data_IF_944796971416
#
_entry.id   IF_944796971416
#
_cell.length_a   1.000
_cell.length_b   1.000
_cell.length_c   1.000
_cell.angle_alpha   90.00
_cell.angle_beta   90.00
_cell.angle_gamma   90.00
#
_symmetry.space_group_name_H-M   'P 1'
#
loop_
_entity.id
_entity.type
_entity.pdbx_description
1 polymer ?
#
# COMPACT_ATOMS: atom_id res chain seq x y z
N UNK A 1 -0.69 20.89 -19.38
CA UNK A 1 0.15 19.86 -19.32
C UNK A 1 -0.99 19.21 -18.27
N UNK A 2 -1.90 18.57 -18.31
CA UNK A 2 -2.32 17.03 -17.59
C UNK A 2 -1.77 16.83 -16.34
N UNK A 3 -2.17 16.49 -14.98
CA UNK A 3 -1.46 16.03 -13.95
C UNK A 3 -1.02 14.77 -14.00
N UNK A 4 -1.39 14.49 -15.36
CA UNK A 4 -1.39 12.65 -15.98
C UNK A 4 0.55 12.49 -16.58
N UNK A 5 0.59 13.52 -16.70
CA UNK A 5 1.73 13.24 -17.72
C UNK A 5 3.57 12.94 -16.76
N UNK A 6 3.29 13.17 -15.82
CA UNK A 6 4.59 13.27 -14.92
C UNK A 6 3.81 12.56 -13.68
N UNK A 7 4.59 11.14 -13.43
CA UNK A 7 3.74 10.80 -12.43
C UNK A 7 5.10 9.81 -12.06
N UNK A 8 5.35 9.09 -10.78
CA UNK A 8 6.32 8.60 -10.41
C UNK A 8 5.83 7.17 -9.49
N UNK A 9 6.05 6.20 -9.42
CA UNK A 9 6.04 5.27 -8.03
C UNK A 9 7.64 5.25 -7.13
N UNK A 10 6.54 5.14 -6.14
CA UNK A 10 7.10 4.45 -4.48
C UNK A 10 7.32 3.64 -3.97
N UNK A 11 7.73 2.38 -4.31
CA UNK A 11 7.28 1.10 -3.46
C UNK A 11 8.02 0.61 -2.44
N UNK A 12 8.07 0.33 -0.99
CA UNK A 12 8.78 -0.40 -0.17
C UNK A 12 7.79 -1.41 -0.22
N UNK A 13 8.10 -2.52 -0.23
CA UNK A 13 7.70 -3.67 -0.12
C UNK A 13 7.50 -4.28 1.12
N UNK A 14 6.19 -4.64 1.82
CA UNK A 14 5.68 -5.38 2.89
C UNK A 14 6.80 -6.27 3.39
N UNK A 15 6.86 -6.34 4.47
CA UNK A 15 7.66 -7.88 5.09
C UNK A 15 8.89 -8.41 4.68
N UNK A 16 9.79 -6.64 4.27
CA UNK A 16 11.21 -7.27 3.65
C UNK A 16 12.06 -6.85 4.42
N UNK A 17 11.87 -6.14 5.86
CA UNK A 17 12.08 -5.41 6.75
C UNK A 17 12.83 -4.32 6.52
N UNK A 18 12.07 -3.48 5.50
CA UNK A 18 12.89 -2.30 5.33
C UNK A 18 13.28 -1.02 6.66
N UNK A 19 14.27 -0.41 6.03
CA UNK A 19 14.84 0.91 7.35
C UNK A 19 13.77 1.80 7.63
N UNK A 20 13.10 2.16 6.40
CA UNK A 20 11.90 2.91 6.10
C UNK A 20 10.81 2.43 5.23
N UNK A 21 9.65 2.40 5.80
CA UNK A 21 8.49 1.56 5.53
C UNK A 21 8.65 0.51 5.79
N UNK A 22 9.36 -0.54 6.58
CA UNK A 22 8.86 -1.49 7.06
C UNK A 22 7.92 -1.39 8.67
N UNK A 23 7.41 -0.47 8.83
CA UNK A 23 6.38 -0.35 10.26
C UNK A 23 5.26 -0.13 9.26
N UNK A 24 4.20 -0.16 9.79
CA UNK A 24 3.02 0.76 9.11
C UNK A 24 3.16 1.96 9.04
N UNK A 25 2.94 2.27 7.74
CA UNK A 25 2.97 4.02 7.71
C UNK A 25 4.08 5.15 7.96
N UNK A 26 5.65 4.38 8.17
CA UNK A 26 6.33 5.11 8.54
C UNK A 26 6.98 5.61 7.51
N UNK A 27 7.32 5.41 6.39
CA UNK A 27 6.95 5.94 4.69
C UNK A 27 6.43 6.96 4.84
N UNK A 28 5.54 7.34 5.23
CA UNK A 28 4.51 8.02 4.94
C UNK A 28 5.10 9.86 4.87
N UNK A 29 5.94 10.28 5.85
CA UNK A 29 6.62 11.57 5.22
C UNK A 29 7.24 11.55 4.15
N UNK A 30 7.99 10.72 3.62
CA UNK A 30 8.73 10.72 2.14
C UNK A 30 8.10 10.11 0.93
N UNK A 31 6.52 9.55 1.32
CA UNK A 31 5.88 9.44 0.31
C UNK A 31 5.30 10.50 0.05
N UNK A 32 4.54 11.27 1.09
CA UNK A 32 3.95 12.69 1.15
C UNK A 32 4.82 13.90 0.53
N UNK A 33 6.10 13.73 0.86
CA UNK A 33 7.32 14.48 0.35
C UNK A 33 7.68 14.63 -1.44
N UNK A 34 7.34 13.03 -1.70
CA UNK A 34 7.49 13.19 -3.17
C UNK A 34 6.17 13.68 -3.80
N UNK A 35 4.95 13.38 -3.05
CA UNK A 35 3.75 13.66 -3.66
C UNK A 35 3.57 15.40 -3.80
N UNK A 36 4.69 15.99 -3.02
CA UNK A 36 4.38 17.48 -3.46
C UNK A 36 5.15 17.99 -4.63
N UNK A 37 5.76 17.02 -5.26
CA UNK A 37 6.81 17.17 -6.39
C UNK A 37 5.39 16.61 -7.79
N UNK A 38 4.84 15.86 -7.73
CA UNK A 38 4.14 14.91 -8.34
C UNK A 38 3.16 13.67 -7.92
N UNK A 39 2.20 13.51 -8.90
CA UNK A 39 1.54 12.26 -8.11
C UNK A 39 2.49 11.08 -7.94
N UNK A 40 2.16 10.18 -6.65
CA UNK A 40 2.54 9.17 -6.75
C UNK A 40 2.28 7.71 -6.47
N UNK A 41 2.37 6.67 -7.18
CA UNK A 41 1.88 5.43 -6.66
C UNK A 41 2.81 4.72 -6.12
N UNK A 42 2.10 4.24 -4.66
CA UNK A 42 2.41 3.23 -3.74
C UNK A 42 1.80 1.95 -3.27
N UNK A 43 2.21 1.37 -2.42
CA UNK A 43 1.87 0.41 -1.95
C UNK A 43 1.05 0.56 -0.80
N UNK A 44 -0.54 0.03 -0.39
CA UNK A 44 -0.46 0.56 0.90
C UNK A 44 0.05 0.63 2.11
N UNK A 45 1.09 -0.33 2.72
CA UNK A 45 1.93 -0.16 3.91
C UNK A 45 2.73 1.15 3.95
N UNK A 46 3.40 1.10 3.12
CA UNK A 46 4.01 2.40 2.86
C UNK A 46 2.87 3.75 3.48
N UNK A 47 2.11 4.23 3.19
CA UNK A 47 1.05 5.31 4.03
C UNK A 47 0.03 4.32 4.52
N UNK A 48 -0.18 3.54 4.75
CA UNK A 48 -1.54 2.67 5.97
C UNK A 48 -0.88 2.63 7.29
N UNK A 49 -1.17 3.57 8.32
CA UNK A 49 -0.47 3.23 9.85
C UNK A 49 -1.68 3.18 10.61
N UNK A 50 -2.40 1.96 10.46
CA UNK A 50 -3.47 1.58 11.98
C UNK A 50 -4.75 2.58 11.83
N UNK A 51 -4.45 3.31 12.76
CA UNK A 51 -5.51 4.36 12.61
C UNK A 51 -5.72 6.06 11.91
N UNK A 52 -4.10 5.82 11.44
CA UNK A 52 -3.72 6.87 10.69
C UNK A 52 -3.61 6.40 9.27
N UNK A 53 -3.51 7.87 8.87
CA UNK A 53 -2.88 7.56 7.42
C UNK A 53 -2.14 8.93 7.10
N UNK A 54 -1.27 8.16 6.44
CA UNK A 54 -0.21 9.18 5.23
C UNK A 54 -0.90 9.65 3.70
N UNK A 55 -2.33 9.55 3.24
CA UNK A 55 -3.00 9.23 2.29
C UNK A 55 -2.94 11.19 1.97
N UNK A 56 -2.70 11.46 0.82
CA UNK A 56 -3.41 12.85 0.24
C UNK A 56 -3.49 12.47 -1.35
N UNK A 57 -4.50 13.56 -1.36
CA UNK A 57 -4.87 13.60 -3.56
C UNK A 57 -3.61 13.31 -4.08
N UNK A 58 -2.49 13.30 -4.32
CA UNK A 58 -1.75 13.00 -5.28
C UNK A 58 -1.04 11.60 -4.68
N UNK A 59 -1.20 11.21 -3.98
CA UNK A 59 -0.90 9.38 -3.55
C UNK A 59 -2.16 8.74 -4.56
N UNK A 60 -2.04 7.93 -5.19
CA UNK A 60 -2.63 6.61 -5.13
C UNK A 60 -2.05 5.43 -5.16
N UNK A 61 -2.95 5.23 -4.32
CA UNK A 61 -3.10 4.21 -3.37
C UNK A 61 -3.67 2.65 -4.00
N UNK A 62 -2.40 1.59 -3.78
CA UNK A 62 -3.12 0.37 -4.92
C UNK A 62 -2.08 -0.89 -3.42
N UNK A 63 -2.78 -2.08 -3.86
CA UNK A 63 -2.35 -3.42 -3.12
C UNK A 63 -1.52 -4.12 -4.40
N UNK A 64 -0.31 -5.26 -3.67
CA UNK A 64 0.65 -5.75 -4.46
C UNK A 64 0.08 -6.36 -6.12
N UNK A 65 -0.48 -7.14 -5.93
CA UNK A 65 -1.17 -7.69 -7.20
C UNK A 65 -1.25 -6.80 -8.41
N UNK A 66 -1.81 -5.77 -8.23
CA UNK A 66 -2.82 -4.92 -8.85
C UNK A 66 -1.50 -3.65 -9.30
N UNK A 67 -0.50 -3.33 -8.27
CA UNK A 67 1.04 -3.15 -8.61
C UNK A 67 1.80 -3.75 -9.53
N UNK A 68 1.61 -4.81 -9.20
CA UNK A 68 2.40 -5.74 -10.13
C UNK A 68 1.54 -5.82 -12.21
N UNK A 69 0.46 -6.39 -11.55
CA UNK A 69 -0.02 -6.19 -12.93
C UNK A 69 -0.10 -4.82 -13.85
N UNK A 70 -0.49 -3.82 -13.26
CA UNK A 70 -0.18 -2.31 -13.98
C UNK A 70 1.39 -2.29 -14.32
N UNK A 71 2.17 -2.73 -13.30
CA UNK A 71 3.92 -2.51 -14.48
C UNK A 71 4.25 -3.87 -15.23
N UNK A 72 3.69 -4.57 -15.25
CA UNK A 72 3.38 -5.90 -16.48
C UNK A 72 2.10 -5.46 -17.62
N UNK A 73 1.92 -3.73 -17.55
CA UNK A 73 1.00 -3.69 -18.91
C UNK A 73 0.02 -4.16 -19.00
N UNK A 74 -0.91 -4.80 -18.11
CA UNK A 74 -1.74 -5.98 -18.05
C UNK A 74 -2.80 -4.80 -17.27
N UNK A 75 -3.23 -3.84 -16.61
CA UNK A 75 -4.33 -3.54 -16.28
C UNK A 75 -3.80 -1.47 -16.21
N UNK A 76 -4.53 -0.73 -15.99
CA UNK A 76 -4.47 0.36 -16.23
C UNK A 76 -4.95 1.10 -15.04
N UNK A 77 -4.53 2.17 -14.23
CA UNK A 77 -5.31 2.85 -13.15
C UNK A 77 -6.37 4.35 -13.58
N UNK A 78 -7.57 4.51 -13.35
CA UNK A 78 -8.34 5.04 -13.51
C UNK A 78 -8.30 5.86 -11.87
N UNK A 79 -8.22 7.20 -11.60
CA UNK A 79 -7.92 7.95 -10.56
C UNK A 79 -9.20 8.33 -10.58
N UNK A 80 -9.49 7.45 -9.40
CA UNK A 80 -11.34 8.05 -8.85
C UNK A 80 -10.89 8.09 -7.35
N UNK A 81 -11.97 8.69 -6.66
CA UNK A 81 -12.38 9.00 -5.09
C UNK A 81 -14.02 8.90 -5.45
N UNK A 82 -13.97 8.87 -3.98
CA UNK A 82 -15.12 8.27 -3.32
C UNK A 82 -16.06 6.80 -3.60
N UNK A 83 -15.01 5.84 -3.42
CA UNK A 83 -15.28 4.34 -3.84
C UNK A 83 -16.29 3.98 -2.75
N UNK A 84 -17.39 3.28 -3.45
CA UNK A 84 -18.33 2.36 -2.47
C UNK A 84 -17.49 1.52 -1.96
N UNK A 85 -17.45 1.49 -0.67
CA UNK A 85 -16.60 0.30 -0.14
C UNK A 85 -17.93 -0.66 0.51
N UNK A 86 -17.36 -2.08 0.40
CA UNK A 86 -17.97 -3.29 0.77
C UNK A 86 -16.65 -3.71 2.44
N UNK A 87 -17.06 -4.26 3.28
CA UNK A 87 -15.91 -4.92 4.04
C UNK A 87 -16.24 -6.79 4.08
N UNK A 88 -15.37 -7.12 4.21
CA UNK A 88 -15.46 -8.94 4.16
C UNK A 88 -15.29 -9.40 5.01
N UNK A 89 -15.35 -10.06 6.07
CA UNK A 89 -14.38 -10.63 7.34
C UNK A 89 -14.78 -11.97 7.34
N UNK A 90 -13.37 -12.64 8.07
CA UNK A 90 -12.74 -13.65 8.32
C UNK A 90 -14.35 -14.63 8.89
N UNK A 91 -14.59 -15.68 8.93
CA UNK A 91 -15.73 -16.46 9.98
C UNK A 91 -15.01 -16.65 11.06
N UNK A 92 -13.76 -16.77 10.77
CA UNK A 92 -13.09 -17.26 12.16
C UNK A 92 -13.35 -15.99 13.33
N UNK A 93 -13.72 -14.93 13.09
CA UNK A 93 -13.39 -13.70 13.78
C UNK A 93 -14.54 -13.98 14.86
N UNK A 94 -14.13 -14.12 16.68
CA UNK A 94 -15.15 -13.80 17.27
C UNK A 94 -16.13 -12.43 17.49
N UNK A 95 -17.84 -12.78 17.54
CA UNK A 95 -18.67 -11.52 18.02
C UNK A 95 -18.22 -10.17 18.36
N UNK A 96 -17.38 -10.81 19.49
CA UNK A 96 -16.88 -9.65 20.28
C UNK A 96 -15.91 -8.44 19.40
N UNK A 97 -14.96 -9.41 19.20
CA UNK A 97 -13.90 -8.59 17.88
C UNK A 97 -14.96 -8.33 16.76
N UNK A 98 -15.62 -8.94 15.99
CA UNK A 98 -16.61 -8.35 15.06
C UNK A 98 -17.39 -7.11 15.71
N UNK A 99 -17.72 -6.96 16.67
CA UNK A 99 -18.58 -5.61 17.07
C UNK A 99 -17.58 -4.49 17.07
N UNK A 100 -16.37 -4.82 17.50
CA UNK A 100 -15.88 -3.45 17.51
C UNK A 100 -14.71 -2.87 15.95
N UNK A 101 -15.07 -3.95 15.16
CA UNK A 101 -14.96 -3.55 13.83
C UNK A 101 -16.00 -2.64 13.26
N UNK A 102 -17.19 -3.26 13.85
CA UNK A 102 -18.38 -2.34 13.20
C UNK A 102 -18.61 -1.36 13.92
N UNK A 103 -17.98 -1.01 15.30
CA UNK A 103 -17.79 0.18 15.82
C UNK A 103 -16.68 0.86 15.35
N UNK A 104 -15.58 0.44 14.36
CA UNK A 104 -14.74 1.21 13.73
C UNK A 104 -15.41 1.61 12.55
N UNK A 105 -16.18 0.60 11.61
CA UNK A 105 -16.98 1.01 10.29
C UNK A 105 -18.02 2.50 10.83
N UNK A 106 -18.68 2.01 11.89
CA UNK A 106 -19.95 3.52 12.55
C UNK A 106 -19.08 4.82 12.48
N UNK A 107 -17.93 4.65 13.63
CA UNK A 107 -17.06 5.59 13.44
C UNK A 107 -16.33 6.68 11.70
N UNK A 108 -15.76 5.29 11.00
CA UNK A 108 -15.36 6.32 9.99
C UNK A 108 -16.74 6.53 8.66
N UNK A 109 -17.54 6.22 8.98
CA UNK A 109 -19.02 6.64 8.46
C UNK A 109 -19.30 7.85 8.96
N UNK A 110 -19.51 8.33 10.30
CA UNK A 110 -19.91 9.18 11.13
C UNK A 110 -18.55 10.44 11.18
N UNK A 111 -17.77 10.33 10.76
CA UNK A 111 -16.50 11.01 10.82
C UNK A 111 -15.58 11.34 9.61
N UNK A 112 -16.17 10.94 8.94
CA UNK A 112 -15.82 11.09 7.40
C UNK A 112 -16.55 11.35 6.40
N UNK A 113 -17.90 10.51 6.81
CA UNK A 113 -18.92 10.71 5.50
C UNK A 113 -18.85 9.36 4.47
N UNK A 114 -17.38 8.56 4.70
CA UNK A 114 -17.26 7.55 3.69
C UNK A 114 -18.12 6.43 3.52
N UNK A 115 -19.13 6.30 1.88
CA UNK A 115 -20.03 5.29 1.99
C UNK A 115 -19.82 3.79 1.75
N UNK A 116 -19.62 3.40 3.36
CA UNK A 116 -19.63 1.96 3.47
C UNK A 116 -20.81 0.78 3.19
N UNK A 117 -21.17 0.66 2.18
CA UNK A 117 -22.41 -0.11 2.12
C UNK A 117 -22.86 -0.86 2.55
N UNK A 118 -22.30 -1.95 3.15
CA UNK A 118 -22.31 -3.56 4.13
C UNK A 118 -21.34 -3.80 4.13
N UNK A 119 -21.60 -5.06 4.79
CA UNK A 119 -20.44 -5.77 5.42
C UNK A 119 -20.98 -7.11 5.64
N UNK A 120 -20.34 -8.32 4.98
CA UNK A 120 -20.70 -9.79 5.08
C UNK A 120 -19.11 -10.07 5.27
N UNK A 121 -19.76 -11.92 5.26
CA UNK A 121 -18.44 -12.90 5.22
C UNK A 121 -17.63 -13.02 4.05
N UNK A 122 -16.36 -13.49 3.59
CA UNK A 122 -15.52 -13.42 2.52
C UNK A 122 -16.18 -14.36 1.61
N UNK A 123 -16.70 -15.14 1.60
CA UNK A 123 -17.58 -15.93 0.86
C UNK A 123 -18.73 -15.25 0.03
N UNK A 124 -18.95 -14.27 0.77
CA UNK A 124 -20.15 -13.04 0.24
C UNK A 124 -19.72 -12.17 -0.50
N UNK A 125 -18.48 -11.84 -0.85
CA UNK A 125 -17.60 -11.01 -1.47
C UNK A 125 -18.62 -10.39 -2.51
N UNK A 126 -19.15 -11.43 -3.40
CA UNK A 126 -19.91 -11.56 -4.82
C UNK A 126 -21.00 -10.71 -4.71
N UNK A 127 -21.69 -10.65 -3.55
CA UNK A 127 -23.41 -9.91 -3.41
C UNK A 127 -23.07 -8.53 -2.98
N UNK A 128 -21.88 -8.05 -2.12
CA UNK A 128 -21.80 -6.90 -1.80
C UNK A 128 -20.96 -5.73 -3.37
N UNK A 129 -20.72 -6.84 -3.54
CA UNK A 129 -19.98 -6.36 -5.54
C UNK A 129 -21.34 -6.28 -6.34
N UNK A 130 -21.89 -7.28 -6.14
CA UNK A 130 -23.87 -6.92 -7.11
C UNK A 130 -24.29 -5.76 -6.04
N UNK A 131 -23.77 -5.31 -5.04
CA UNK A 131 -24.97 -4.00 -4.33
C UNK A 131 -23.83 -2.83 -4.54
N UNK A 132 -23.18 -3.04 -5.30
CA UNK A 132 -22.29 -1.51 -5.96
C UNK A 132 -21.20 -1.59 -4.98
N UNK A 133 -20.53 -2.15 -4.73
CA UNK A 133 -18.94 -1.99 -3.90
C UNK A 133 -18.11 -1.73 -5.24
N UNK A 134 -17.74 -0.59 -5.08
CA UNK A 134 -16.25 -0.45 -6.36
C UNK A 134 -15.07 -1.27 -5.42
N UNK A 135 -14.62 -1.20 -3.84
CA UNK A 135 -13.34 -1.79 -3.56
C UNK A 135 -13.94 -2.35 -2.47
N UNK A 136 -13.29 -3.19 -1.92
CA UNK A 136 -13.20 -4.02 -0.57
C UNK A 136 -12.47 -4.04 0.83
N UNK A 137 -12.74 -4.02 1.66
CA UNK A 137 -11.91 -4.18 2.90
C UNK A 137 -11.56 -5.46 3.54
N UNK A 138 -11.14 -6.17 3.46
CA UNK A 138 -10.82 -7.15 3.98
C UNK A 138 -10.73 -7.61 5.42
N UNK A 139 -10.71 -8.37 6.24
CA UNK A 139 -10.36 -8.76 7.76
C UNK A 139 -10.35 -9.80 8.01
N UNK A 140 -8.97 -10.31 8.44
CA UNK A 140 -8.77 -11.66 8.75
C UNK A 140 -8.36 -11.87 10.01
N UNK A 141 -8.82 -13.19 10.94
CA UNK A 141 -8.48 -13.27 12.27
C UNK A 141 -7.26 -14.46 11.98
N UNK A 142 -6.37 -13.72 12.72
CA UNK A 142 -5.09 -13.96 13.29
C UNK A 142 -5.05 -14.83 14.85
N UNK A 143 -4.25 -15.83 15.17
CA UNK A 143 -4.12 -16.04 16.73
C UNK A 143 -2.76 -15.29 16.72
N UNK A 144 -2.70 -14.79 18.08
CA UNK A 144 -1.40 -13.95 18.51
C UNK A 144 -0.45 -14.32 18.77
N UNK A 145 0.88 -14.03 17.06
CA UNK A 145 2.21 -14.83 17.19
C UNK A 145 2.77 -14.55 18.80
N UNK A 146 3.42 -15.79 18.78
CA UNK A 146 4.25 -15.98 20.00
C UNK A 146 5.40 -14.81 20.15
N UNK A 147 5.98 -14.38 19.49
CA UNK A 147 6.94 -13.60 19.07
C UNK A 147 6.82 -12.33 18.96
N UNK A 148 5.60 -11.74 18.72
CA UNK A 148 5.41 -10.61 19.21
C UNK A 148 6.11 -9.36 19.67
N UNK A 149 6.45 -9.61 20.89
CA UNK A 149 7.32 -8.20 21.67
C UNK A 149 8.95 -8.34 20.56
N UNK A 150 9.24 -9.01 19.83
CA UNK A 150 10.31 -8.47 19.22
C UNK A 150 10.42 -7.79 18.20
N UNK A 151 9.14 -8.08 16.79
CA UNK A 151 8.81 -7.26 16.17
C UNK A 151 8.34 -5.84 16.45
N UNK A 152 7.80 -5.84 18.11
CA UNK A 152 7.37 -4.47 19.13
C UNK A 152 8.66 -3.47 19.01
N UNK A 153 9.43 -4.26 19.33
CA UNK A 153 10.88 -3.89 20.15
C UNK A 153 11.79 -3.46 18.94
N UNK A 154 12.00 -4.48 17.86
CA UNK A 154 13.29 -4.27 16.95
C UNK A 154 12.95 -4.48 16.00
N UNK A 155 11.63 -4.39 15.01
CA UNK A 155 11.06 -4.59 13.73
C UNK A 155 11.47 -6.13 13.31
N UNK A 156 11.14 -6.29 11.71
CA UNK A 156 11.36 -7.45 11.03
C UNK A 156 10.69 -7.74 10.30
N UNK A 157 10.65 -9.12 9.72
CA UNK A 157 9.75 -9.80 8.66
C UNK A 157 8.74 -10.01 9.41
N UNK A 158 7.14 -9.52 9.02
CA UNK A 158 5.61 -9.50 9.28
C UNK A 158 5.23 -10.73 8.73
N UNK A 159 5.37 -11.73 9.40
CA UNK A 159 4.56 -13.19 8.96
C UNK A 159 2.96 -12.91 8.90
N UNK A 160 2.23 -12.20 9.18
CA UNK A 160 0.86 -11.86 9.01
C UNK A 160 0.59 -10.94 7.78
N UNK A 161 1.35 -10.09 7.61
CA UNK A 161 1.25 -8.98 6.67
C UNK A 161 1.47 -10.03 5.22
N UNK A 162 1.83 -10.92 5.17
CA UNK A 162 2.56 -11.86 3.94
C UNK A 162 0.86 -12.98 4.00
N UNK A 163 0.34 -13.38 4.22
CA UNK A 163 -0.49 -14.14 4.56
C UNK A 163 -2.21 -13.04 4.27
N UNK A 164 -2.11 -12.38 4.72
CA UNK A 164 -2.70 -11.44 4.49
C UNK A 164 -2.60 -10.72 2.59
N UNK A 165 -1.66 -10.26 2.64
CA UNK A 165 -1.67 -10.12 1.03
C UNK A 165 -1.76 -10.86 -0.27
N UNK A 166 -1.61 -11.96 0.28
CA UNK A 166 -2.22 -13.50 -0.47
C UNK A 166 -3.53 -13.56 -0.90
N UNK A 167 -4.14 -13.35 0.07
CA UNK A 167 -5.84 -13.15 0.12
C UNK A 167 -6.47 -12.22 -0.69
N UNK A 168 -5.78 -11.11 -0.38
CA UNK A 168 -6.31 -10.01 -0.97
C UNK A 168 -5.90 -9.58 -2.42
N UNK A 169 -4.69 -10.35 -2.78
CA UNK A 169 -4.14 -10.91 -4.14
C UNK A 169 -4.98 -11.47 -4.86
N UNK A 170 -5.50 -12.62 -4.70
CA UNK A 170 -6.87 -13.33 -5.51
C UNK A 170 -8.12 -12.37 -5.10
N UNK A 171 -8.50 -11.85 -4.16
CA UNK A 171 -9.86 -11.14 -4.30
C UNK A 171 -9.84 -9.85 -5.27
N UNK A 172 -8.46 -9.07 -5.66
CA UNK A 172 -8.27 -8.31 -6.61
C UNK A 172 -8.23 -9.05 -8.02
N UNK A 173 -8.07 -10.29 -8.18
CA UNK A 173 -7.68 -10.70 -9.32
C UNK A 173 -8.95 -11.09 -9.83
N UNK A 174 -9.92 -11.66 -8.83
CA UNK A 174 -10.93 -11.91 -9.32
C UNK A 174 -11.95 -10.66 -9.68
N UNK A 175 -11.67 -10.18 -8.85
CA UNK A 175 -13.34 -9.21 -9.16
C UNK A 175 -12.85 -8.01 -9.81
N UNK A 176 -11.22 -7.68 -10.38
CA UNK A 176 -10.83 -6.21 -10.89
C UNK A 176 -11.43 -4.77 -10.41
N UNK A 177 -11.44 -5.28 -8.72
CA UNK A 177 -11.04 -3.55 -7.77
C UNK A 177 -10.78 -3.97 -6.99
N UNK A 178 -10.65 -2.54 -6.39
CA UNK A 178 -9.40 -2.23 -5.15
C UNK A 178 -9.44 -3.49 -3.84
N UNK A 179 -8.82 -4.07 -3.46
CA UNK A 179 -8.90 -4.53 -2.48
C UNK A 179 -7.96 -4.28 -1.42
N UNK A 180 -7.94 -4.02 -0.05
CA UNK A 180 -6.84 -3.67 1.19
C UNK A 180 -7.39 -4.60 2.34
N UNK A 181 -6.30 -5.33 2.93
CA UNK A 181 -6.62 -5.68 4.29
C UNK A 181 -5.93 -5.30 5.50
N UNK A 182 -7.23 -5.52 6.45
CA UNK A 182 -6.27 -5.50 8.15
C UNK A 182 -6.68 -6.74 8.90
N UNK A 183 -5.84 -6.72 9.89
CA UNK A 183 -5.78 -7.88 10.37
C UNK A 183 -6.66 -7.74 11.77
N UNK A 184 -7.68 -8.61 12.55
CA UNK A 184 -8.22 -9.18 13.31
C UNK A 184 -7.83 -10.24 14.29
N UNK A 185 -7.63 -9.42 15.66
CA UNK A 185 -6.99 -10.29 17.09
C UNK A 185 -7.86 -10.52 17.82
N UNK A 186 -7.95 -11.70 18.69
CA UNK A 186 -8.17 -12.29 19.91
C UNK A 186 -8.92 -10.60 20.64
N UNK A 187 -10.30 -11.00 21.18
CA UNK A 187 -10.16 -10.04 21.95
C UNK A 187 -9.37 -9.64 24.11
N UNK A 188 -8.83 -10.36 23.69
CA UNK A 188 -7.29 -10.10 24.71
C UNK A 188 -6.16 -8.91 24.43
N UNK A 189 -6.25 -8.80 22.96
CA UNK A 189 -5.46 -8.03 22.44
C UNK A 189 -6.29 -6.42 21.90
N UNK A 190 -7.46 -6.52 22.12
CA UNK A 190 -8.38 -5.32 21.70
C UNK A 190 -7.76 -4.09 23.06
N UNK A 191 -6.92 -4.92 24.21
CA UNK A 191 -6.90 -3.70 25.16
C UNK A 191 -5.28 -3.39 24.62
N UNK A 192 -5.22 -1.94 24.34
CA UNK A 192 -4.41 -1.10 24.56
C UNK A 192 -2.86 -1.40 25.64
N UNK A 193 -2.01 -1.69 25.13
CA UNK A 193 -0.91 -1.81 26.22
C UNK A 193 -0.53 -0.48 26.49
N UNK A 194 0.25 -0.28 28.37
CA UNK A 194 0.73 1.14 28.59
C UNK A 194 2.53 0.97 28.16
N UNK A 195 3.18 0.28 27.48
CA UNK A 195 4.25 0.05 27.47
C UNK A 195 4.77 1.15 26.02
N UNK A 196 6.11 1.53 26.45
CA UNK A 196 6.37 2.25 24.99
C UNK A 196 6.99 1.43 24.31
N UNK A 197 6.81 1.20 23.28
CA UNK A 197 7.58 0.79 21.93
C UNK A 197 8.01 1.40 21.00
N UNK A 198 8.89 1.07 19.76
CA UNK A 198 9.47 2.07 18.83
C UNK A 198 8.47 2.68 18.01
N UNK A 199 9.09 4.34 17.77
CA UNK A 199 7.80 5.39 17.78
C UNK A 199 7.73 4.79 16.34
N UNK A 200 8.20 4.15 15.35
CA UNK A 200 7.60 3.56 14.00
C UNK A 200 6.07 2.42 14.27
N UNK A 201 6.36 1.51 15.37
CA UNK A 201 5.35 1.10 15.47
C UNK A 201 4.36 1.59 16.58
N UNK A 202 4.54 2.59 17.17
CA UNK A 202 3.64 3.35 17.97
C UNK A 202 1.88 3.06 17.37
N UNK A 203 1.52 3.32 15.83
CA UNK A 203 0.45 3.14 15.49
C UNK A 203 -0.21 2.30 15.50
N UNK A 204 0.41 0.95 15.51
CA UNK A 204 -0.01 -0.26 15.66
C UNK A 204 -0.28 -0.64 17.07
N UNK A 205 0.12 -0.30 17.73
CA UNK A 205 0.31 -0.80 19.65
C UNK A 205 -1.15 0.19 19.93
N UNK A 206 -1.35 1.37 19.44
CA UNK A 206 -2.40 2.13 20.19
C UNK A 206 -3.62 1.80 19.46
N UNK A 207 -3.93 0.76 18.42
CA UNK A 207 -5.37 0.64 17.72
C UNK A 207 -5.52 -1.03 17.86
N UNK A 208 -6.80 -1.23 17.87
CA UNK A 208 -7.33 -2.55 17.70
C UNK A 208 -7.66 -3.40 16.76
N UNK A 209 -8.25 -2.35 15.38
CA UNK A 209 -8.53 -3.06 14.66
C UNK A 209 -8.16 -3.00 13.30
N UNK A 210 -6.88 -1.68 13.05
CA UNK A 210 -6.06 -1.72 11.74
C UNK A 210 -6.86 -0.95 10.51
N UNK A 211 -8.54 -1.10 10.37
CA UNK A 211 -8.93 -0.73 9.45
C UNK A 211 -9.49 0.25 9.41
N UNK A 212 -9.15 1.43 10.47
CA UNK A 212 -9.27 2.85 10.02
C UNK A 212 -8.84 2.88 8.70
N UNK A 213 -7.46 3.13 8.57
CA UNK A 213 -6.47 3.55 7.24
C UNK A 213 -7.11 2.62 6.22
N UNK A 214 -7.06 1.35 6.13
CA UNK A 214 -7.85 0.42 4.85
C UNK A 214 -8.68 1.37 4.50
N UNK A 215 -9.89 2.21 4.77
CA UNK A 215 -10.84 2.37 4.68
C UNK A 215 -10.67 3.43 4.13
N UNK A 216 -10.23 4.50 4.70
CA UNK A 216 -9.54 5.94 4.11
C UNK A 216 -8.60 5.68 2.84
N UNK A 217 -7.92 4.65 2.73
CA UNK A 217 -7.46 4.24 1.28
C UNK A 217 -7.82 3.69 0.35
N UNK A 218 -8.61 2.91 0.99
CA UNK A 218 -10.02 2.12 -0.30
C UNK A 218 -10.58 3.70 -0.86
N UNK A 219 -10.98 4.48 0.39
CA UNK A 219 -12.16 5.64 -0.28
C UNK A 219 -11.38 5.97 -1.35
N UNK A 220 -10.48 6.04 -1.55
CA UNK A 220 -9.68 6.91 -2.58
C UNK A 220 -8.94 6.24 -3.80
N UNK A 221 -9.10 4.94 -3.51
CA UNK A 221 -8.00 3.83 -4.77
C UNK A 221 -8.49 3.75 -5.92
N UNK A 222 -7.48 4.02 -7.09
CA UNK A 222 -8.23 3.86 -8.60
C UNK A 222 -8.74 2.80 -8.91
N UNK A 223 -9.54 2.98 -9.92
CA UNK A 223 -10.45 1.76 -10.57
C UNK A 223 -9.00 1.21 -11.30
N UNK A 224 -9.68 -0.44 -11.59
CA UNK A 224 -8.42 -0.56 -11.98
C UNK A 224 -9.02 -1.16 -12.85
N UNK A 225 -8.65 -1.45 -14.50
CA UNK A 225 -9.14 -0.87 -15.65
C UNK A 225 -8.38 -2.05 -16.71
N UNK A 226 -8.97 -3.12 -17.32
CA UNK A 226 -8.01 -4.04 -18.28
C UNK A 226 -7.48 -3.21 -19.16
N UNK A 227 -6.46 -3.22 -19.83
CA UNK A 227 -5.64 -2.39 -20.51
C UNK A 227 -6.47 -2.47 -21.58
N UNK A 228 -7.06 -3.11 -22.46
CA UNK A 228 -7.36 -3.20 -23.61
C UNK A 228 -8.48 -2.60 -23.55
N UNK A 229 -9.03 -2.08 -22.86
CA UNK A 229 -10.28 -1.07 -21.84
C UNK A 229 -9.75 0.46 -21.64
N UNK A 230 -8.45 0.41 -21.59
CA UNK A 230 -7.84 2.09 -20.99
C UNK A 230 -8.33 3.27 -21.98
N UNK A 231 -8.32 4.01 -21.42
CA UNK A 231 -8.56 5.44 -22.32
C UNK A 231 -7.94 6.23 -21.74
N UNK A 232 -7.17 7.40 -22.92
CA UNK A 232 -6.23 8.44 -22.90
C UNK A 232 -6.16 8.69 -21.76
N UNK A 233 -7.04 8.91 -20.64
CA UNK A 233 -6.96 9.61 -19.70
C UNK A 233 -6.70 8.82 -18.34
N UNK A 234 -6.19 7.42 -18.79
CA UNK A 234 -6.20 6.73 -17.79
C UNK A 234 -4.62 6.35 -17.42
N UNK A 235 -4.16 6.00 -16.35
CA UNK A 235 -2.80 6.26 -16.12
C UNK A 235 -2.07 4.69 -16.45
N UNK A 236 -0.95 4.65 -17.28
CA UNK A 236 -0.57 3.40 -17.54
C UNK A 236 0.61 3.46 -16.91
N UNK A 237 1.72 2.47 -17.29
CA UNK A 237 2.89 2.46 -16.69
C UNK A 237 3.77 3.38 -17.77
N UNK A 238 2.88 4.02 -18.87
CA UNK A 238 4.13 4.75 -19.83
C UNK A 238 3.95 6.29 -18.88
N UNK A 239 3.11 6.06 -18.61
CA UNK A 239 2.70 7.42 -17.20
C UNK A 239 3.83 8.09 -16.11
N UNK A 240 4.44 6.33 -15.67
CA UNK A 240 5.25 6.51 -14.98
C UNK A 240 6.83 7.21 -15.37
N UNK A 241 7.44 8.16 -14.55
CA UNK A 241 8.59 8.80 -15.12
C UNK A 241 9.59 8.15 -14.01
N UNK A 242 9.79 7.58 -12.77
CA UNK A 242 10.76 7.07 -12.41
C UNK A 242 10.09 5.93 -11.16
N UNK A 243 10.72 5.20 -10.94
CA UNK A 243 10.39 4.07 -10.01
C UNK A 243 11.70 4.68 -8.88
N UNK A 244 11.03 4.19 -7.13
CA UNK A 244 11.95 4.84 -6.12
C UNK A 244 11.49 3.29 -5.12
N UNK A 245 13.03 2.75 -4.96
CA UNK A 245 12.54 1.60 -4.33
C UNK A 245 14.04 1.45 -3.05
N UNK A 246 13.79 0.98 -2.09
CA UNK A 246 15.12 0.52 -1.18
C UNK A 246 16.35 0.15 -2.22
N UNK A 247 17.40 0.28 -1.53
CA UNK A 247 18.62 -0.17 -2.56
C UNK A 247 18.93 -1.74 -2.69
N UNK A 248 18.49 -2.25 -1.63
CA UNK A 248 18.58 -3.81 -1.96
C UNK A 248 17.59 -4.49 -2.03
N UNK A 249 16.78 -4.38 -2.81
CA UNK A 249 15.07 -4.70 -3.22
C UNK A 249 14.16 -4.50 -5.03
N UNK A 250 15.39 -4.71 -5.43
CA UNK A 250 15.36 -4.48 -6.61
C UNK A 250 15.05 -5.20 -7.84
N UNK A 251 15.18 -6.81 -7.33
CA UNK A 251 14.11 -7.81 -7.98
C UNK A 251 12.62 -7.85 -7.90
N UNK A 252 11.84 -7.10 -8.59
CA UNK A 252 10.72 -7.11 -8.69
C UNK A 252 9.87 -7.02 -9.69
N UNK A 253 9.16 -7.18 -10.71
CA UNK A 253 8.17 -6.23 -11.80
C UNK A 253 7.88 -5.24 -11.96
N UNK A 254 8.08 -3.97 -10.99
CA UNK A 254 8.03 -2.60 -11.21
C UNK A 254 9.66 -2.45 -11.76
N UNK A 255 10.72 -2.82 -11.20
CA UNK A 255 11.99 -2.78 -11.09
C UNK A 255 12.36 -3.09 -12.90
N UNK A 256 11.75 -4.34 -13.28
CA UNK A 256 12.49 -4.54 -14.76
C UNK A 256 11.38 -4.13 -15.34
N UNK A 257 9.85 -4.02 -15.41
CA UNK A 257 9.47 -3.28 -15.94
C UNK A 257 9.63 -1.48 -16.69
N UNK A 258 10.07 -0.94 -16.00
CA UNK A 258 11.00 0.14 -15.50
C UNK A 258 12.45 0.03 -16.97
N UNK A 259 12.84 -1.16 -16.40
CA UNK A 259 14.21 -1.47 -17.29
C UNK A 259 13.89 -1.83 -18.62
N UNK A 260 12.67 -2.25 -18.97
CA UNK A 260 12.00 -2.42 -20.16
C UNK A 260 11.67 -1.25 -21.14
N UNK A 261 11.14 -0.41 -19.89
CA UNK A 261 10.69 0.69 -20.92
C UNK A 261 11.82 2.37 -20.31
N UNK A 262 13.13 1.81 -20.15
CA UNK A 262 13.89 2.47 -19.78
C UNK A 262 13.39 4.16 -19.57
N UNK A 263 12.76 3.40 -18.22
CA UNK A 263 12.13 4.24 -17.11
C UNK A 263 13.89 4.44 -15.64
N UNK A 264 13.98 5.61 -15.56
CA UNK A 264 15.12 5.51 -14.30
C UNK A 264 14.14 4.98 -12.86
N UNK A 265 15.43 3.73 -12.87
CA UNK A 265 15.27 3.33 -11.29
C UNK A 265 15.89 4.05 -10.07
N UNK A 266 15.25 4.97 -9.48
CA UNK A 266 16.47 4.88 -7.69
C UNK A 266 16.49 4.63 -7.04
N UNK A 267 17.41 3.85 -6.63
CA UNK A 267 17.96 2.79 -5.39
C UNK A 267 18.40 4.24 -4.30
N UNK A 268 17.44 4.01 -3.26
CA UNK A 268 17.53 5.06 -2.00
C UNK A 268 18.67 4.18 -0.95
N UNK A 269 19.72 4.68 -1.10
CA UNK A 269 20.56 4.03 0.05
C UNK A 269 20.67 3.82 1.36
N UNK A 270 19.88 4.61 1.96
CA UNK A 270 19.37 4.76 3.29
C UNK A 270 18.50 3.98 3.60
N UNK A 271 17.52 3.09 2.87
CA UNK A 271 16.87 2.13 2.94
C UNK A 271 17.00 0.73 2.53
N UNK A 272 17.58 0.18 3.57
CA UNK A 272 17.66 -1.31 3.40
C UNK A 272 17.30 -2.19 3.63
N UNK A 273 16.76 -3.41 3.19
CA UNK A 273 16.09 -4.30 3.69
C UNK A 273 16.77 -5.74 4.19
N UNK A 274 16.43 -6.99 4.57
CA UNK A 274 16.75 -8.09 4.52
C UNK A 274 17.30 -8.87 3.58
N UNK A 275 16.61 -8.22 2.01
CA UNK A 275 17.00 -9.02 1.15
C UNK A 275 18.70 -8.39 0.64
N UNK A 276 19.13 -9.18 -0.56
CA UNK A 276 20.23 -8.41 -1.73
C UNK A 276 20.41 -8.26 -2.09
N UNK A 277 18.70 -7.66 -3.07
CA UNK A 277 18.80 -7.71 -4.38
C UNK A 277 19.24 -6.45 -4.91
N UNK A 278 20.33 -6.23 -4.90
CA UNK A 278 21.27 -4.87 -5.10
C UNK A 278 21.30 -4.91 -6.72
N UNK A 279 21.51 -3.51 -7.28
CA UNK A 279 21.81 -3.17 -8.72
C UNK A 279 22.89 -4.60 -8.86
N UNK A 280 23.78 -4.50 -8.33
CA UNK A 280 25.09 -5.60 -8.82
C UNK A 280 24.93 -7.09 -8.96
N UNK A 281 24.15 -7.12 -7.60
CA UNK A 281 24.00 -8.56 -7.19
C UNK A 281 22.85 -9.11 -9.23
N UNK A 282 22.37 -7.88 -9.78
CA UNK A 282 21.24 -8.40 -10.55
C UNK A 282 21.81 -7.86 -11.63
N UNK A 283 23.17 -7.15 -12.06
CA UNK A 283 23.71 -7.01 -13.43
C UNK A 283 22.82 -5.84 -14.04
N UNK A 284 22.05 -4.90 -13.63
CA UNK A 284 21.24 -3.93 -13.79
C UNK A 284 22.07 -1.85 -13.46
N UNK A 285 23.08 -1.91 -12.87
CA UNK A 285 23.79 -0.89 -12.81
C UNK A 285 23.51 -0.19 -13.47
N UNK A 286 23.68 -0.22 -14.75
CA UNK A 286 23.22 1.00 -15.80
C UNK A 286 21.97 1.50 -15.99
N UNK A 287 21.13 0.89 -15.06
CA UNK A 287 19.41 1.63 -15.35
C UNK A 287 19.45 1.98 -13.97
N UNK A 288 20.25 1.95 -12.76
CA UNK A 288 20.00 2.30 -11.93
C UNK A 288 20.58 3.37 -11.17
N UNK A 289 19.62 4.79 -10.85
CA UNK A 289 20.53 5.50 -10.19
C UNK A 289 20.48 5.71 -8.50
N UNK A 290 21.56 5.54 -8.33
CA UNK A 290 21.48 5.37 -6.72
C UNK A 290 21.43 7.17 -6.04
N UNK A 291 20.65 6.88 -4.99
CA UNK A 291 20.63 8.43 -4.22
C UNK A 291 20.69 7.99 -3.24
N UNK A 292 21.25 8.73 -2.05
CA UNK A 292 21.71 8.63 -0.34
C UNK A 292 20.38 8.25 0.57
N UNK A 293 19.67 8.88 -0.10
CA UNK A 293 18.28 9.55 0.85
C UNK A 293 17.06 9.66 -0.28
N UNK A 294 15.76 9.71 0.32
CA UNK A 294 14.69 9.90 -0.36
C UNK A 294 14.45 11.58 -0.53
N UNK A 295 14.88 12.23 0.43
CA UNK A 295 14.93 13.79 0.32
C UNK A 295 16.09 14.20 -1.30
N UNK A 296 17.02 13.42 -1.46
CA UNK A 296 17.79 13.47 -2.94
C UNK A 296 16.57 13.10 -3.80
N UNK A 297 16.17 11.41 -3.72
CA UNK A 297 15.38 11.18 -4.65
C UNK A 297 14.27 12.55 -5.14
N UNK A 298 13.48 12.90 -4.37
CA UNK A 298 12.73 13.89 -4.43
C UNK A 298 13.44 15.23 -4.87
N UNK A 299 14.54 15.70 -5.24
CA UNK A 299 15.60 16.68 -5.49
C UNK A 299 15.74 16.23 -7.20
N UNK A 300 15.81 14.91 -7.12
CA UNK A 300 16.21 13.97 -8.32
C UNK A 300 14.70 14.15 -9.21
N UNK A 301 13.45 14.22 -8.80
CA UNK A 301 12.24 13.70 -9.32
C UNK A 301 11.76 15.15 -9.64
N UNK A 302 12.50 16.10 -8.71
CA UNK A 302 11.92 17.69 -8.94
C UNK A 302 12.76 17.96 -10.65
N UNK A 303 13.86 17.51 -10.73
CA UNK A 303 15.03 18.28 -11.65
C UNK A 303 14.60 17.52 -12.85
N UNK A 304 14.33 15.59 -13.04
CA UNK A 304 13.32 15.40 -14.13
C UNK A 304 11.72 15.95 -14.45
N UNK A 305 11.41 16.18 -13.56
CA UNK A 305 10.19 16.92 -13.82
C UNK A 305 10.02 18.57 -14.96
N UNK A 306 11.52 18.72 -14.45
CA UNK A 306 11.74 20.15 -14.83
C UNK A 306 12.54 20.45 -15.99
N UNK A 307 12.75 18.81 -16.60
CA UNK A 307 13.59 18.67 -17.68
C UNK A 307 15.45 18.33 -17.60
N UNK A 308 15.57 18.54 -16.27
CA UNK A 308 17.11 18.60 -16.18
C UNK A 308 17.47 17.16 -15.51
N UNK A 309 18.34 16.99 -16.87
CA UNK A 309 18.59 14.86 -16.27
C UNK A 309 20.24 15.45 -16.06
N UNK A 310 20.30 14.76 -14.37
CA UNK A 310 21.15 14.85 -13.76
C UNK A 310 21.86 13.38 -13.54
#
# INVERSE_FOLDING_TARGET
MSTTDFLIACIIPTGVGASIGGFAGDASPYVNLLSKVCPVITNTNAVNAACFSGINDNVLYTEGWALDAFFRGEIAFRPHKYNKIGVIFDKAIPESVLNVHINTINAVKSTYGINIIGYDTVDKADELIKKGAEALAAVYYFETPDNDDEYALHGGVDPIGKREAEISHELTQKYMIPVAHSPAFPESELLISSKIVDKRAAAEYITPTFLPCVLLGLYNAPHLIDIKQAKDSDVTVNSVKAVIMPCNCLDSPPVWAAIDKNIPVMAVEENKTVLNATAEALGIEEHVIKVKTYYEAAGRVLALKNGIFV
#
